data_IF_881995871059
#
_entry.id   IF_881995871059
#
_cell.length_a   1.000
_cell.length_b   1.000
_cell.length_c   1.000
_cell.angle_alpha   90.00
_cell.angle_beta   90.00
_cell.angle_gamma   90.00
#
_symmetry.space_group_name_H-M   'P 1'
#
loop_
_entity.id
_entity.type
_entity.pdbx_description
1 polymer ?
#
# COMPACT_ATOMS: atom_id res chain seq x y z
N UNK A 1 -25.36 11.10 17.83
CA UNK A 1 -24.73 10.86 18.63
C UNK A 1 -24.31 10.51 19.85
N UNK A 2 -24.25 9.26 20.23
CA UNK A 2 -24.00 9.13 21.83
C UNK A 2 -23.51 9.97 22.71
N UNK A 3 -23.88 11.12 23.05
CA UNK A 3 -23.75 12.50 23.77
C UNK A 3 -22.80 11.66 25.26
N UNK A 4 -21.64 11.87 25.41
CA UNK A 4 -21.20 11.40 27.02
C UNK A 4 -21.07 9.50 27.22
N UNK A 5 -19.51 9.73 26.57
CA UNK A 5 -18.34 8.89 27.22
C UNK A 5 -17.98 9.88 28.43
N UNK A 6 -18.16 9.55 29.48
CA UNK A 6 -17.51 10.06 30.96
C UNK A 6 -16.76 9.47 30.75
N UNK A 7 -15.48 9.43 30.98
CA UNK A 7 -14.39 8.10 31.92
C UNK A 7 -15.04 7.86 33.12
N UNK A 8 -15.06 6.62 33.48
CA UNK A 8 -15.74 6.52 34.86
C UNK A 8 -14.75 6.35 36.17
N UNK A 9 -13.66 6.67 35.29
CA UNK A 9 -12.02 6.30 36.51
C UNK A 9 -12.71 7.73 37.51
N UNK A 10 -11.95 7.97 38.69
CA UNK A 10 -12.13 9.03 39.40
C UNK A 10 -10.94 9.59 38.53
N UNK A 11 -10.93 11.06 39.38
CA UNK A 11 -9.89 11.70 38.68
C UNK A 11 -9.10 12.66 39.58
N UNK A 12 -7.72 12.39 39.43
CA UNK A 12 -6.77 11.64 40.67
C UNK A 12 -6.15 13.39 40.67
N UNK A 13 -6.35 14.50 39.63
CA UNK A 13 -6.01 15.83 39.93
C UNK A 13 -6.46 16.77 38.88
N UNK A 14 -8.22 17.36 39.73
CA UNK A 14 -8.60 17.85 38.60
C UNK A 14 -8.70 19.16 38.70
N UNK A 15 -7.34 19.93 39.30
CA UNK A 15 -6.71 21.04 39.32
C UNK A 15 -6.15 21.10 37.92
N UNK A 16 -4.86 19.72 37.68
CA UNK A 16 -4.52 19.53 36.44
C UNK A 16 -4.96 19.45 35.41
N UNK A 17 -6.13 18.38 35.40
CA UNK A 17 -6.94 18.42 34.27
C UNK A 17 -7.81 19.88 33.97
N UNK A 18 -8.19 20.40 34.91
CA UNK A 18 -8.89 21.88 34.56
C UNK A 18 -7.56 22.90 33.55
N UNK A 19 -6.47 22.73 34.23
CA UNK A 19 -5.14 23.61 33.79
C UNK A 19 -5.17 23.38 31.93
N UNK A 20 -4.99 21.81 32.11
CA UNK A 20 -5.05 21.06 30.51
C UNK A 20 -5.89 21.75 29.44
N UNK A 21 -7.48 21.48 30.00
CA UNK A 21 -8.48 21.98 29.51
C UNK A 21 -8.83 23.59 29.22
N UNK A 22 -8.21 24.32 30.06
CA UNK A 22 -8.32 25.79 30.13
C UNK A 22 -7.23 26.08 28.99
N UNK A 23 -5.80 25.52 29.01
CA UNK A 23 -5.15 25.74 28.17
C UNK A 23 -5.46 25.35 26.65
N UNK A 24 -6.18 24.43 26.14
CA UNK A 24 -7.02 23.84 25.28
C UNK A 24 -7.57 24.61 24.94
N UNK A 25 -8.71 25.47 25.20
CA UNK A 25 -9.88 26.18 25.08
C UNK A 25 -8.99 27.56 24.37
N UNK A 26 -8.21 28.19 25.53
CA UNK A 26 -7.06 29.25 24.71
C UNK A 26 -6.56 28.92 23.45
N UNK A 27 -5.76 27.67 23.25
CA UNK A 27 -5.62 27.37 22.06
C UNK A 27 -7.22 27.66 20.48
N UNK A 28 -8.08 27.21 21.08
CA UNK A 28 -9.03 26.82 20.31
C UNK A 28 -9.15 28.90 20.22
N UNK A 29 -9.05 29.95 21.17
CA UNK A 29 -9.70 31.21 20.96
C UNK A 29 -8.95 31.76 20.01
N UNK A 30 -7.25 31.80 20.87
CA UNK A 30 -6.60 32.69 20.22
C UNK A 30 -6.10 32.02 18.70
N UNK A 31 -6.08 31.10 18.06
CA UNK A 31 -4.89 30.25 17.13
C UNK A 31 -6.41 29.53 15.96
N UNK A 32 -7.85 29.77 16.97
CA UNK A 32 -8.80 28.36 15.84
C UNK A 32 -8.67 26.94 16.21
N UNK A 33 -9.56 26.41 15.87
CA UNK A 33 -10.27 25.10 15.64
C UNK A 33 -8.98 24.46 14.92
N UNK A 34 -8.30 25.11 13.62
CA UNK A 34 -7.53 24.50 13.45
C UNK A 34 -6.18 23.95 13.77
N UNK A 35 -5.56 25.38 14.79
CA UNK A 35 -4.32 24.88 15.19
C UNK A 35 -4.39 23.75 16.21
N UNK A 36 -5.57 23.75 17.17
CA UNK A 36 -6.33 23.34 18.47
C UNK A 36 -6.15 21.41 17.57
N UNK A 37 -7.09 21.44 16.96
CA UNK A 37 -6.93 20.27 16.02
C UNK A 37 -5.37 19.46 15.53
N UNK A 38 -4.70 20.12 15.21
CA UNK A 38 -3.32 19.81 14.83
C UNK A 38 -2.50 19.61 16.28
N UNK A 39 -2.62 19.69 16.99
CA UNK A 39 -1.92 20.30 18.80
C UNK A 39 -2.77 18.26 19.18
N UNK A 40 -3.97 18.37 18.80
CA UNK A 40 -4.81 17.16 19.37
C UNK A 40 -3.98 15.80 18.65
N UNK A 41 -4.08 15.99 17.48
CA UNK A 41 -3.32 15.17 16.78
C UNK A 41 -1.90 14.66 17.00
N UNK A 42 -1.07 16.13 17.53
CA UNK A 42 0.15 15.41 18.20
C UNK A 42 0.15 14.91 19.64
N UNK A 43 -0.77 15.21 20.48
CA UNK A 43 -0.85 14.48 21.53
C UNK A 43 -0.82 13.51 21.86
N UNK A 44 -2.22 13.03 20.38
CA UNK A 44 -2.46 11.79 20.19
C UNK A 44 -1.28 10.52 19.88
N UNK A 45 -0.30 11.23 18.87
CA UNK A 45 0.87 10.46 18.22
C UNK A 45 1.48 10.85 19.59
N UNK A 46 1.75 11.44 20.06
CA UNK A 46 3.07 11.54 21.47
C UNK A 46 3.01 10.34 22.63
N UNK A 47 1.19 10.46 22.91
CA UNK A 47 0.54 9.26 23.69
C UNK A 47 0.32 7.91 22.55
N UNK A 48 0.79 7.57 22.16
CA UNK A 48 0.96 6.19 21.23
C UNK A 48 2.08 5.69 21.47
N UNK A 49 3.25 7.07 21.17
CA UNK A 49 4.31 6.44 21.38
C UNK A 49 5.09 5.87 23.32
N UNK A 50 4.14 6.88 23.88
CA UNK A 50 4.62 6.63 25.23
C UNK A 50 3.46 5.34 25.81
N UNK A 51 3.28 4.71 25.06
CA UNK A 51 1.80 3.39 25.20
C UNK A 51 0.75 4.07 26.28
N UNK A 52 0.69 5.50 26.32
CA UNK A 52 -0.33 6.16 26.96
C UNK A 52 -1.61 5.83 26.86
N UNK A 53 -2.34 5.34 26.98
CA UNK A 53 -3.95 5.35 26.14
C UNK A 53 -4.54 4.35 25.67
N UNK A 54 -5.60 3.67 25.63
CA UNK A 54 -5.96 2.12 25.69
C UNK A 54 -6.44 1.72 24.41
N UNK A 55 -6.34 3.05 23.21
CA UNK A 55 -7.10 2.52 21.98
C UNK A 55 -5.70 3.46 20.63
N UNK A 56 -4.55 2.73 19.76
CA UNK A 56 -4.27 3.64 19.36
C UNK A 56 -5.35 4.56 18.11
N UNK A 57 -5.01 5.56 17.53
CA UNK A 57 -6.26 5.84 16.85
C UNK A 57 -6.63 5.25 15.65
N UNK A 58 -7.84 4.93 15.55
CA UNK A 58 -8.44 3.62 14.14
C UNK A 58 -7.90 4.19 12.72
N UNK A 59 -7.54 5.55 12.23
CA UNK A 59 -7.08 5.83 11.69
C UNK A 59 -5.92 7.75 11.55
N UNK A 60 -4.96 7.73 10.80
CA UNK A 60 -4.27 8.74 10.67
C UNK A 60 -4.39 9.66 9.61
N UNK A 61 -3.79 10.93 9.67
CA UNK A 61 -3.73 11.62 8.26
C UNK A 61 -3.55 11.27 6.88
N UNK A 62 -4.00 11.62 6.24
CA UNK A 62 -3.97 11.00 5.05
C UNK A 62 -2.79 11.24 4.13
N UNK A 63 -1.35 10.81 4.75
CA UNK A 63 -0.26 10.70 4.87
C UNK A 63 1.14 9.51 4.19
N UNK A 64 2.65 9.77 4.09
CA UNK A 64 2.87 9.32 4.44
C UNK A 64 3.20 8.37 6.04
N UNK A 65 3.64 7.36 6.34
CA UNK A 65 3.64 6.72 7.86
C UNK A 65 4.67 7.28 8.37
N UNK A 66 6.17 6.68 7.04
CA UNK A 66 7.59 7.25 7.45
C UNK A 66 7.62 8.93 6.98
N UNK A 67 8.46 9.10 7.97
CA UNK A 67 7.89 10.37 7.44
C UNK A 67 9.73 10.62 6.61
N UNK A 68 9.58 11.66 5.82
CA UNK A 68 11.36 12.01 5.02
C UNK A 68 12.31 11.86 5.77
N UNK A 69 12.60 12.72 6.98
CA UNK A 69 13.50 12.41 8.31
C UNK A 69 14.50 10.69 8.40
N UNK A 70 13.01 9.89 8.50
CA UNK A 70 12.90 8.39 9.25
C UNK A 70 13.23 7.42 8.07
N UNK A 71 13.18 7.91 7.04
CA UNK A 71 13.57 7.40 5.43
C UNK A 71 15.24 6.66 5.75
N UNK A 72 15.02 5.26 5.42
CA UNK A 72 16.54 4.87 4.83
C UNK A 72 17.09 5.02 3.77
N UNK A 73 18.77 5.51 3.31
CA UNK A 73 18.73 5.73 2.19
C UNK A 73 18.50 4.56 0.97
N UNK A 74 17.58 5.01 0.13
CA UNK A 74 17.67 4.28 -1.05
C UNK A 74 19.01 3.29 -1.57
N UNK A 75 19.63 2.38 -2.08
CA UNK A 75 20.93 1.86 -2.57
C UNK A 75 21.12 1.81 -3.49
N UNK A 76 19.66 1.81 -4.92
CA UNK A 76 19.78 1.32 -5.69
C UNK A 76 19.81 2.73 -6.42
N UNK A 77 20.14 2.57 -7.83
CA UNK A 77 19.87 3.82 -9.09
C UNK A 77 18.96 3.42 -9.35
N UNK A 78 17.88 4.57 -9.44
CA UNK A 78 16.47 4.66 -9.70
C UNK A 78 16.42 4.61 -11.02
N UNK A 79 17.36 5.29 -11.86
CA UNK A 79 17.52 5.68 -13.08
C UNK A 79 17.45 4.11 -14.04
N UNK A 80 18.16 3.42 -13.62
CA UNK A 80 18.23 2.24 -13.85
C UNK A 80 17.01 1.15 -14.29
N UNK A 81 16.50 1.35 -12.64
CA UNK A 81 15.84 0.37 -12.34
C UNK A 81 14.11 1.12 -12.67
N UNK A 82 14.05 2.48 -13.15
CA UNK A 82 12.90 3.18 -13.72
C UNK A 82 13.28 2.53 -15.20
N UNK A 83 14.02 2.29 -15.79
CA UNK A 83 14.31 2.25 -17.27
C UNK A 83 14.09 0.09 -16.78
N UNK A 84 15.10 -0.34 -16.16
CA UNK A 84 13.82 -1.59 -16.44
C UNK A 84 12.55 -2.30 -16.63
N UNK A 85 11.83 -1.30 -15.13
CA UNK A 85 10.80 -1.35 -15.12
C UNK A 85 10.14 -0.87 -16.36
N UNK A 86 10.45 -0.62 -16.88
CA UNK A 86 9.62 0.57 -17.97
C UNK A 86 9.91 -0.60 -19.29
N UNK A 87 10.88 -1.73 -19.34
CA UNK A 87 10.76 -2.48 -20.03
C UNK A 87 10.01 -4.11 -19.57
N UNK A 88 9.69 -4.26 -18.87
CA UNK A 88 8.83 -5.04 -17.84
C UNK A 88 7.45 -4.48 -18.16
N UNK A 89 7.36 -3.39 -18.01
CA UNK A 89 6.04 -3.46 -18.22
C UNK A 89 5.57 -3.06 -20.11
N UNK A 90 6.41 -2.83 -21.08
CA UNK A 90 6.16 -3.05 -22.26
C UNK A 90 6.17 -4.49 -22.58
N UNK A 91 7.28 -5.22 -22.49
CA UNK A 91 7.12 -6.46 -22.68
C UNK A 91 5.68 -7.21 -21.74
N UNK A 92 4.84 -6.72 -21.15
CA UNK A 92 3.58 -7.49 -20.45
C UNK A 92 2.69 -7.00 -21.32
N UNK A 93 2.54 -5.39 -21.58
CA UNK A 93 1.67 -4.58 -22.88
C UNK A 93 2.09 -5.81 -24.14
N UNK A 94 3.13 -6.30 -24.78
CA UNK A 94 3.30 -6.45 -25.87
C UNK A 94 2.68 -7.96 -25.85
N UNK A 95 2.80 -8.79 -24.60
CA UNK A 95 2.87 -10.22 -24.61
C UNK A 95 0.86 -10.33 -24.88
N UNK A 96 0.21 -8.94 -24.03
CA UNK A 96 -1.39 -9.07 -24.26
C UNK A 96 -1.90 -9.10 -25.25
N UNK A 97 -1.35 -7.61 -25.69
CA UNK A 97 -1.58 -7.82 -26.93
C UNK A 97 -1.25 -8.46 -28.76
N UNK A 98 -0.13 -8.77 -28.40
CA UNK A 98 -0.04 -9.95 -29.23
C UNK A 98 -0.74 -11.05 -28.92
N UNK A 99 -1.09 -11.68 -27.89
CA UNK A 99 -2.65 -12.99 -27.75
C UNK A 99 -3.83 -12.43 -28.19
N UNK A 100 -4.14 -10.96 -27.94
CA UNK A 100 -5.52 -10.91 -28.39
C UNK A 100 -5.42 -10.65 -30.12
N UNK A 101 -4.40 -10.50 -30.73
CA UNK A 101 -4.37 -10.76 -32.07
C UNK A 101 -4.56 -11.87 -32.54
N UNK A 102 -3.95 -13.01 -32.20
CA UNK A 102 -4.23 -14.50 -32.85
C UNK A 102 -5.42 -15.33 -32.30
N UNK A 103 -6.10 -14.38 -31.07
CA UNK A 103 -7.30 -15.39 -30.73
C UNK A 103 -8.17 -14.37 -30.11
N UNK A 104 -9.57 -14.32 -30.94
CA UNK A 104 -10.34 -13.31 -29.85
C UNK A 104 -10.61 -13.74 -28.65
N UNK A 105 -10.83 -12.62 -27.73
CA UNK A 105 -11.44 -12.91 -26.56
C UNK A 105 -10.37 -13.19 -25.29
N UNK A 106 -8.99 -13.40 -26.05
CA UNK A 106 -8.16 -14.19 -24.62
C UNK A 106 -8.19 -13.14 -23.29
N UNK A 107 -7.79 -11.97 -24.06
CA UNK A 107 -7.55 -10.80 -22.74
C UNK A 107 -6.74 -10.69 -22.07
N UNK A 108 -6.60 -10.08 -21.13
CA UNK A 108 -5.61 -10.38 -19.93
C UNK A 108 -5.58 -8.76 -19.27
N UNK A 109 -5.15 -8.65 -17.92
CA UNK A 109 -5.22 -7.78 -17.18
C UNK A 109 -3.81 -6.65 -17.48
N UNK A 110 -3.87 -5.76 -17.97
CA UNK A 110 -2.35 -4.64 -17.65
C UNK A 110 -2.38 -3.91 -16.84
N UNK A 111 -3.55 -3.25 -16.52
CA UNK A 111 -3.39 -2.48 -15.07
C UNK A 111 -3.68 -2.25 -14.21
N UNK A 112 -3.52 -3.68 -13.20
CA UNK A 112 -3.60 -4.38 -12.17
C UNK A 112 -1.37 -4.53 -12.31
N UNK A 113 -0.79 -4.92 -13.13
CA UNK A 113 0.41 -4.54 -12.99
C UNK A 113 1.28 -3.06 -12.89
N UNK A 114 0.69 -2.34 -14.18
CA UNK A 114 1.01 -1.68 -14.16
C UNK A 114 0.95 -0.36 -12.97
N UNK A 115 -0.20 -0.53 -12.63
CA UNK A 115 -0.18 0.26 -11.29
C UNK A 115 0.54 -0.16 -9.76
N UNK A 116 0.93 -1.41 -9.61
CA UNK A 116 1.93 -2.31 -8.98
C UNK A 116 2.92 -2.59 -9.27
N UNK A 117 3.49 -2.12 -10.63
CA UNK A 117 5.17 -2.34 -11.10
C UNK A 117 6.08 -2.31 -10.09
N UNK A 118 6.17 -0.65 -9.60
CA UNK A 118 7.28 -0.03 -8.61
C UNK A 118 7.16 -1.36 -7.23
N UNK A 119 5.89 -1.81 -6.61
CA UNK A 119 5.68 -2.23 -5.55
C UNK A 119 6.32 -3.95 -6.14
N UNK A 120 6.20 -3.93 -7.17
CA UNK A 120 7.34 -5.67 -7.33
C UNK A 120 8.71 -5.83 -7.93
N UNK A 121 8.63 -4.54 -8.29
CA UNK A 121 10.48 -4.00 -8.66
C UNK A 121 11.23 -3.80 -7.12
N UNK A 122 10.71 -3.28 -6.74
CA UNK A 122 11.68 -3.21 -5.37
C UNK A 122 11.51 -4.32 -4.30
N UNK A 123 9.97 -4.92 -4.47
CA UNK A 123 10.23 -6.44 -3.63
C UNK A 123 11.19 -6.98 -4.01
N UNK A 124 11.68 -7.81 -5.62
CA UNK A 124 12.24 -8.34 -6.32
C UNK A 124 13.34 -8.21 -5.85
N UNK A 125 14.42 -6.83 -6.59
CA UNK A 125 15.15 -6.34 -6.11
C UNK A 125 15.48 -6.28 -4.87
N UNK A 126 15.39 -6.27 -3.71
CA UNK A 126 15.96 -5.86 -2.73
C UNK A 126 15.19 -6.26 -1.68
N UNK A 127 14.03 -7.43 -1.14
CA UNK A 127 13.34 -7.67 -0.04
C UNK A 127 13.13 -9.74 -0.13
N UNK A 128 12.92 -9.75 -1.22
CA UNK A 128 12.21 -11.46 -1.50
C UNK A 128 13.83 -11.83 -1.83
N UNK A 129 13.79 -12.95 -0.78
CA UNK A 129 14.84 -13.75 -0.79
C UNK A 129 14.25 -15.47 -1.35
N UNK A 130 15.25 -15.76 -2.31
CA UNK A 130 15.42 -17.04 -2.94
C UNK A 130 16.11 -18.04 -1.89
N UNK A 131 15.78 -19.51 -2.35
CA UNK A 131 16.35 -20.56 -1.24
C UNK A 131 17.54 -20.46 -1.36
N UNK A 132 18.62 -20.00 -2.09
CA UNK A 132 20.38 -19.88 -2.01
C UNK A 132 20.63 -20.19 -0.48
N UNK A 133 21.64 -20.95 -0.77
CA UNK A 133 22.56 -21.38 0.15
C UNK A 133 22.50 -21.90 1.34
N UNK A 134 20.95 -22.66 0.95
CA UNK A 134 20.32 -23.49 2.25
C UNK A 134 19.58 -22.42 3.20
N UNK A 135 18.80 -21.69 3.18
CA UNK A 135 18.44 -20.76 3.47
C UNK A 135 16.36 -20.91 2.94
N UNK A 136 16.02 -20.77 3.88
CA UNK A 136 14.23 -21.53 3.79
C UNK A 136 13.62 -20.68 2.44
N UNK A 137 14.01 -19.11 2.12
CA UNK A 137 13.42 -18.38 1.25
C UNK A 137 12.53 -17.71 2.11
N UNK A 138 12.00 -16.70 0.97
CA UNK A 138 10.48 -16.23 1.13
C UNK A 138 9.18 -16.69 0.44
N UNK A 139 8.43 -16.75 0.82
CA UNK A 139 7.38 -17.02 -0.40
C UNK A 139 6.14 -16.04 -0.42
N UNK A 140 5.68 -15.69 -2.01
CA UNK A 140 5.28 -14.52 -2.41
C UNK A 140 4.12 -15.03 -3.08
N UNK A 141 2.68 -14.23 -2.31
CA UNK A 141 1.30 -14.34 -3.31
C UNK A 141 1.20 -13.35 -4.00
N UNK A 142 1.08 -13.45 -5.38
CA UNK A 142 1.48 -12.22 -6.42
C UNK A 142 -0.24 -12.60 -6.46
N UNK A 143 -0.57 -11.19 -6.34
CA UNK A 143 -1.75 -10.61 -7.24
C UNK A 143 -2.12 -11.50 -8.57
N UNK A 144 -3.27 -11.98 -8.64
CA UNK A 144 -3.63 -12.93 -9.92
C UNK A 144 -3.48 -11.95 -11.37
N UNK A 145 -4.35 -11.00 -11.25
CA UNK A 145 -4.32 -10.45 -12.00
C UNK A 145 -2.75 -9.27 -12.80
N UNK A 146 -2.03 -9.48 -11.63
CA UNK A 146 -0.37 -8.93 -12.30
C UNK A 146 0.54 -9.65 -12.76
N UNK A 147 -0.19 -11.28 -13.15
CA UNK A 147 0.70 -12.02 -13.54
C UNK A 147 1.06 -11.79 -15.21
N UNK A 148 1.05 -10.98 -15.52
CA UNK A 148 1.23 -10.45 -17.20
C UNK A 148 2.57 -9.84 -16.64
N UNK A 149 2.52 -9.27 -15.54
CA UNK A 149 4.28 -8.40 -15.27
C UNK A 149 5.36 -9.40 -14.74
N UNK A 150 4.50 -10.71 -13.48
CA UNK A 150 5.76 -11.14 -13.63
C UNK A 150 6.36 -12.24 -14.35
N UNK A 151 5.20 -12.48 -15.32
CA UNK A 151 6.05 -13.43 -16.97
C UNK A 151 7.04 -12.46 -18.06
N UNK A 152 6.43 -11.24 -17.72
CA UNK A 152 7.71 -10.19 -18.58
C UNK A 152 8.42 -10.27 -17.27
N UNK A 153 8.87 -10.26 -16.57
CA UNK A 153 10.30 -9.93 -15.30
C UNK A 153 11.05 -11.34 -15.90
N UNK A 154 10.07 -12.96 -15.81
CA UNK A 154 10.67 -14.14 -15.78
C UNK A 154 11.39 -14.01 -17.17
N UNK A 155 11.19 -13.29 -18.21
CA UNK A 155 11.09 -13.38 -19.62
C UNK A 155 12.92 -12.75 -19.82
N UNK A 156 12.47 -11.12 -18.95
CA UNK A 156 14.41 -10.55 -18.62
C UNK A 156 14.88 -11.44 -18.25
N UNK A 157 14.77 -12.10 -16.90
CA UNK A 157 15.70 -13.20 -16.11
C UNK A 157 16.10 -14.14 -16.80
N UNK A 158 15.68 -14.58 -18.31
CA UNK A 158 15.99 -15.40 -19.30
C UNK A 158 15.30 -16.98 -18.09
N UNK A 159 14.47 -17.10 -17.33
CA UNK A 159 13.83 -18.11 -17.33
C UNK A 159 12.04 -18.68 -17.99
N UNK A 160 11.77 -18.00 -19.02
CA UNK A 160 11.04 -17.78 -19.90
C UNK A 160 11.66 -17.28 -21.45
N UNK A 161 11.26 -18.03 -22.19
CA UNK A 161 11.53 -18.02 -23.56
C UNK A 161 10.32 -17.17 -24.54
N UNK A 162 10.80 -16.39 -25.75
CA UNK A 162 9.85 -15.88 -26.69
C UNK A 162 8.37 -16.49 -26.63
N UNK A 163 8.45 -17.53 -27.08
CA UNK A 163 7.61 -18.96 -27.26
C UNK A 163 6.51 -18.94 -26.17
N UNK A 164 6.96 -18.86 -24.98
CA UNK A 164 6.36 -18.84 -23.93
C UNK A 164 5.45 -17.69 -24.15
N UNK A 165 6.25 -16.83 -23.93
CA UNK A 165 5.20 -15.48 -24.01
C UNK A 165 3.94 -15.30 -25.13
N UNK A 166 4.74 -16.00 -26.51
CA UNK A 166 3.44 -15.50 -27.52
C UNK A 166 2.09 -16.96 -27.21
N UNK A 167 2.45 -17.58 -26.32
CA UNK A 167 1.20 -18.61 -25.47
C UNK A 167 0.41 -18.14 -24.58
N UNK A 168 0.34 -16.87 -24.34
CA UNK A 168 0.01 -15.96 -23.22
C UNK A 168 -1.64 -16.60 -23.09
N UNK A 169 -1.84 -17.10 -22.01
CA UNK A 169 -3.31 -17.58 -21.44
C UNK A 169 -3.92 -18.86 -22.93
N UNK A 170 -3.07 -19.71 -23.04
CA UNK A 170 -3.18 -20.95 -23.52
C UNK A 170 -2.72 -21.83 -22.99
N UNK A 171 -3.16 -21.97 -22.13
CA UNK A 171 -2.93 -22.63 -21.17
C UNK A 171 -3.69 -24.34 -21.48
N UNK A 172 -4.94 -24.73 -21.75
CA UNK A 172 -5.52 -25.62 -22.05
C UNK A 172 -4.56 -26.32 -23.04
N UNK A 173 -3.62 -25.27 -24.20
CA UNK A 173 -2.78 -26.18 -24.99
C UNK A 173 -1.88 -26.59 -24.65
N UNK A 174 -1.14 -27.50 -24.63
CA UNK A 174 0.05 -27.82 -23.91
C UNK A 174 1.08 -26.89 -23.83
N UNK A 175 1.67 -26.45 -23.28
CA UNK A 175 2.88 -25.46 -22.76
C UNK A 175 2.70 -23.75 -22.87
N UNK A 176 1.14 -23.29 -22.75
CA UNK A 176 1.15 -21.70 -22.71
C UNK A 176 1.14 -21.66 -21.24
N UNK A 177 1.48 -20.30 -21.53
CA UNK A 177 1.41 -19.79 -20.32
C UNK A 177 -0.20 -19.72 -19.30
N UNK A 178 -0.19 -19.68 -17.69
CA UNK A 178 -1.42 -20.39 -17.39
C UNK A 178 -1.94 -18.47 -17.23
N UNK A 179 -3.60 -18.36 -17.17
CA UNK A 179 -4.10 -17.04 -17.01
C UNK A 179 -3.83 -16.36 -15.94
N UNK A 180 -3.51 -17.10 -14.78
CA UNK A 180 -3.49 -16.44 -13.59
C UNK A 180 -2.33 -17.68 -13.06
N UNK A 181 -1.64 -17.19 -11.61
CA UNK A 181 -0.57 -17.86 -11.11
C UNK A 181 -1.30 -19.49 -10.67
N UNK A 182 -0.95 -20.49 -11.32
CA UNK A 182 -1.35 -22.28 -11.46
C UNK A 182 -0.49 -23.36 -11.13
N UNK A 183 -0.05 -23.78 -10.08
CA UNK A 183 1.07 -24.74 -9.91
C UNK A 183 0.44 -26.12 -10.62
N UNK A 184 -0.31 -26.08 -10.60
CA UNK A 184 -0.99 -27.55 -11.33
C UNK A 184 -0.53 -27.80 -12.81
N UNK A 185 -0.28 -26.12 -13.76
CA UNK A 185 -0.57 -26.36 -15.20
C UNK A 185 1.33 -25.49 -15.29
N UNK A 186 1.41 -24.84 -14.12
CA UNK A 186 3.14 -24.50 -14.34
C UNK A 186 4.16 -25.04 -12.75
N UNK A 187 4.23 -26.05 -12.38
CA UNK A 187 4.86 -26.83 -10.92
C UNK A 187 6.26 -26.12 -11.25
N UNK A 188 6.67 -25.52 -11.74
CA UNK A 188 8.18 -24.94 -12.02
C UNK A 188 8.33 -23.63 -11.99
N UNK A 189 7.09 -22.76 -11.86
CA UNK A 189 7.28 -21.64 -12.08
C UNK A 189 6.26 -20.93 -11.07
N UNK A 190 4.99 -21.27 -10.65
CA UNK A 190 4.01 -21.04 -9.66
C UNK A 190 4.08 -21.82 -8.15
N UNK A 191 4.58 -21.33 -7.07
CA UNK A 191 3.96 -22.46 -5.74
C UNK A 191 3.20 -21.78 -5.38
N UNK A 192 2.23 -20.79 -5.76
CA UNK A 192 0.84 -20.92 -4.97
C UNK A 192 -0.51 -20.11 -6.14
N UNK A 193 -1.58 -20.99 -6.19
CA UNK A 193 -2.78 -20.29 -6.76
C UNK A 193 -2.96 -18.96 -6.23
N UNK A 194 -3.73 -18.13 -7.36
CA UNK A 194 -4.37 -16.59 -6.69
C UNK A 194 -4.66 -16.29 -7.79
N UNK A 195 -6.13 -15.92 -7.49
CA UNK A 195 -6.92 -15.20 -8.84
C UNK A 195 -7.16 -13.89 -8.57
N UNK A 196 -6.97 -13.06 -7.55
CA UNK A 196 -7.73 -11.91 -7.08
C UNK A 196 -8.69 -11.95 -6.43
N UNK A 197 -9.64 -12.56 -5.60
CA UNK A 197 -10.39 -13.35 -4.82
C UNK A 197 -10.54 -13.34 -3.70
N UNK A 198 -9.60 -12.73 -3.07
CA UNK A 198 -9.18 -13.08 -1.65
C UNK A 198 -8.92 -14.39 -1.16
N UNK A 199 -8.60 -15.61 -2.13
CA UNK A 199 -7.57 -16.76 -1.83
C UNK A 199 -6.42 -16.62 -1.26
N UNK A 200 -5.61 -15.62 -2.25
CA UNK A 200 -4.36 -15.30 -2.13
C UNK A 200 -4.03 -14.75 -0.25
N UNK A 201 -4.49 -14.10 -0.11
CA UNK A 201 -4.43 -13.07 1.47
C UNK A 201 -4.72 -13.98 2.28
N UNK A 202 -5.97 -14.91 2.36
CA UNK A 202 -6.52 -16.01 3.15
C UNK A 202 -5.17 -17.20 3.57
N UNK A 203 -4.77 -17.49 2.27
CA UNK A 203 -4.22 -18.93 2.27
C UNK A 203 -2.76 -18.06 2.68
N UNK A 204 -2.06 -17.08 2.30
CA UNK A 204 -0.96 -16.56 3.05
C UNK A 204 -1.26 -16.52 4.50
N UNK A 205 -2.01 -16.39 5.63
CA UNK A 205 -2.33 -15.95 6.83
C UNK A 205 -2.30 -17.50 7.49
N UNK A 206 -2.61 -18.43 6.56
CA UNK A 206 -2.74 -19.83 6.55
C UNK A 206 -1.87 -20.21 7.10
N UNK A 207 -0.96 -20.15 5.77
CA UNK A 207 1.06 -20.25 5.35
C UNK A 207 1.95 -19.66 6.48
N UNK A 208 1.42 -19.13 6.77
CA UNK A 208 2.20 -17.64 7.99
C UNK A 208 1.97 -18.37 9.21
N UNK A 209 1.03 -18.86 9.33
CA UNK A 209 0.50 -19.12 10.86
C UNK A 209 1.39 -20.61 10.49
N UNK A 210 1.39 -21.73 9.70
CA UNK A 210 1.95 -23.11 9.51
C UNK A 210 3.47 -22.98 9.35
N UNK A 211 4.21 -22.16 9.33
CA UNK A 211 5.38 -21.72 9.51
C UNK A 211 5.55 -21.47 10.54
N UNK A 212 5.27 -20.61 11.54
CA UNK A 212 5.47 -20.38 13.04
C UNK A 212 5.29 -21.62 13.85
N UNK A 213 4.12 -22.58 13.44
CA UNK A 213 3.52 -23.98 13.85
C UNK A 213 4.69 -24.70 13.87
N UNK A 214 5.44 -25.34 12.63
CA UNK A 214 6.24 -25.84 12.83
C UNK A 214 7.69 -25.66 13.03
N UNK A 215 7.97 -24.48 13.08
CA UNK A 215 9.80 -23.75 13.87
C UNK A 215 8.57 -24.32 15.21
N UNK A 216 7.64 -23.81 15.73
CA UNK A 216 7.21 -23.98 17.36
C UNK A 216 7.53 -25.57 17.91
N UNK A 217 7.08 -26.43 17.06
CA UNK A 217 6.96 -27.69 17.02
C UNK A 217 8.69 -28.22 16.73
N UNK A 218 9.83 -27.27 16.09
CA UNK A 218 11.33 -28.00 16.22
C UNK A 218 10.92 -28.76 14.82
N UNK A 219 9.80 -29.47 13.79
CA UNK A 219 10.00 -29.51 12.60
C UNK A 219 10.94 -29.28 11.58
N UNK A 220 10.63 -28.61 11.32
CA UNK A 220 11.51 -27.45 10.56
C UNK A 220 12.11 -25.74 11.06
N UNK A 221 12.80 -25.31 10.33
CA UNK A 221 13.54 -24.13 11.02
C UNK A 221 12.51 -22.81 9.52
N UNK A 222 11.80 -22.42 10.31
CA UNK A 222 11.26 -21.28 9.13
C UNK A 222 11.05 -19.68 9.48
N UNK A 223 11.94 -19.92 11.23
CA UNK A 223 11.97 -18.48 11.53
C UNK A 223 12.35 -17.06 10.93
N UNK A 224 13.21 -17.57 9.59
CA UNK A 224 13.61 -16.28 9.27
C UNK A 224 12.76 -16.12 7.79
N UNK A 225 11.80 -16.88 7.45
CA UNK A 225 10.83 -17.23 6.07
C UNK A 225 9.84 -16.05 5.96
N UNK A 226 9.59 -14.88 5.57
CA UNK A 226 8.53 -13.93 5.27
C UNK A 226 7.88 -15.03 4.09
N UNK A 227 6.38 -14.21 4.81
CA UNK A 227 4.98 -14.62 3.61
C UNK A 227 4.76 -13.25 3.39
N UNK A 228 5.08 -12.94 2.03
CA UNK A 228 4.18 -11.67 1.44
C UNK A 228 2.98 -12.37 0.14
N UNK A 229 2.29 -10.89 0.58
CA UNK A 229 0.73 -11.64 -0.38
C UNK A 229 0.41 -9.44 -0.67
N UNK A 230 0.43 -9.63 -2.52
CA UNK A 230 -0.03 -8.76 -3.07
C UNK A 230 -1.73 -8.66 -3.05
N UNK A 231 -2.36 -7.78 -3.21
CA UNK A 231 -3.74 -7.98 -3.23
C UNK A 231 -4.31 -6.12 -3.54
N UNK A 232 -5.39 -5.91 -4.60
CA UNK A 232 -5.87 -4.87 -4.32
C UNK A 232 -6.81 -4.33 -3.54
N UNK A 233 -6.99 -3.26 -3.12
CA UNK A 233 -7.82 -2.65 -2.48
C UNK A 233 -9.69 -3.04 -2.67
N UNK A 234 -9.81 -3.24 -3.84
CA UNK A 234 -10.69 -3.72 -4.23
C UNK A 234 -11.34 -5.24 -3.50
N UNK A 235 -10.17 -6.02 -3.84
CA UNK A 235 -10.33 -7.51 -3.09
C UNK A 235 -9.84 -7.80 -2.01
N UNK A 236 -10.30 -6.72 -1.29
CA UNK A 236 -10.15 -6.25 0.46
C UNK A 236 -11.50 -6.02 0.85
N UNK A 237 -12.45 -6.20 -0.43
CA UNK A 237 -13.76 -6.44 0.17
C UNK A 237 -14.45 -8.03 -0.06
N UNK A 238 -13.67 -8.71 -0.62
CA UNK A 238 -13.59 -10.51 -0.65
C UNK A 238 -14.00 -10.82 0.96
N UNK A 239 -14.82 -11.41 1.50
CA UNK A 239 -15.52 -12.31 3.01
C UNK A 239 -13.98 -12.66 3.05
N UNK A 240 -13.20 -13.76 1.97
CA UNK A 240 -12.26 -14.29 2.54
C UNK A 240 -11.08 -13.59 2.83
N UNK A 241 -10.71 -12.39 2.32
CA UNK A 241 -9.66 -11.25 3.15
C UNK A 241 -10.40 -10.50 4.22
N UNK A 242 -11.04 -10.17 4.34
CA UNK A 242 -12.03 -8.92 5.48
C UNK A 242 -12.20 -10.28 6.88
N UNK A 243 -12.78 -11.28 6.28
CA UNK A 243 -12.61 -12.49 7.43
C UNK A 243 -11.93 -13.20 8.21
N UNK A 244 -10.53 -12.85 7.75
CA UNK A 244 -9.39 -13.45 8.48
C UNK A 244 -8.35 -12.57 8.74
N UNK A 245 -8.69 -11.52 8.58
CA UNK A 245 -7.55 -10.25 8.99
C UNK A 245 -7.94 -10.20 10.34
N UNK A 246 -8.36 -10.63 11.43
CA UNK A 246 -8.39 -10.60 12.80
C UNK A 246 -7.83 -12.15 13.18
N UNK A 247 -7.66 -12.79 12.53
CA UNK A 247 -6.98 -14.09 12.57
C UNK A 247 -5.49 -13.82 12.94
N UNK A 248 -4.57 -13.15 11.79
CA UNK A 248 -3.62 -13.18 11.92
C UNK A 248 -2.76 -12.29 13.17
N UNK A 249 -3.66 -11.04 13.46
CA UNK A 249 -3.34 -10.47 14.67
C UNK A 249 -3.56 -10.93 15.82
N UNK A 250 -4.53 -11.83 16.12
CA UNK A 250 -4.29 -12.85 17.48
C UNK A 250 -3.45 -13.86 16.83
N UNK A 251 -3.09 -14.32 16.30
CA UNK A 251 -1.78 -15.41 16.13
C UNK A 251 -0.12 -14.67 16.34
N UNK A 252 -0.16 -13.37 16.05
CA UNK A 252 0.65 -12.27 16.10
C UNK A 252 1.64 -13.13 15.31
N UNK A 253 1.00 -12.49 13.90
CA UNK A 253 2.03 -13.71 12.53
C UNK A 253 3.01 -12.25 12.09
N UNK A 254 4.01 -11.92 13.26
CA UNK A 254 5.24 -10.95 12.24
C UNK A 254 5.89 -11.33 11.02
N UNK A 255 5.95 -12.69 10.75
CA UNK A 255 6.28 -13.17 9.18
C UNK A 255 5.30 -13.36 8.14
N UNK A 256 4.49 -12.35 8.39
CA UNK A 256 3.16 -11.58 7.32
C UNK A 256 3.39 -10.13 6.43
N UNK A 257 3.72 -10.32 5.89
CA UNK A 257 3.66 -8.90 5.18
C UNK A 257 2.80 -8.66 4.33
N UNK A 258 1.44 -8.00 4.11
CA UNK A 258 0.63 -7.67 2.72
C UNK A 258 1.29 -6.51 2.29
N UNK A 259 0.86 -6.50 1.08
CA UNK A 259 1.03 -5.00 0.01
C UNK A 259 -0.36 -4.66 -0.66
N UNK A 260 -1.15 -4.18 -0.07
CA UNK A 260 -2.24 -3.19 -0.97
C UNK A 260 -1.93 -2.64 -2.01
N UNK A 261 -2.34 -2.98 -3.13
CA UNK A 261 -2.03 -2.03 -4.33
C UNK A 261 -3.54 -1.04 -4.56
N UNK A 262 -3.87 0.15 -3.70
CA UNK A 262 -4.44 0.85 -3.35
C UNK A 262 -4.53 1.79 -4.55
N UNK A 263 -5.31 1.33 -6.07
CA UNK A 263 -5.16 1.97 -7.55
C UNK A 263 -6.39 2.43 -7.28
N UNK A 264 -7.59 2.43 -6.42
CA UNK A 264 -8.79 3.09 -6.10
C UNK A 264 -10.06 2.61 -7.22
N UNK A 265 -9.77 1.56 -8.28
CA UNK A 265 -10.54 1.47 -9.17
C UNK A 265 -10.93 -0.53 -9.44
N UNK A 266 -12.07 -0.65 -9.67
CA UNK A 266 -12.09 -2.14 -10.17
C UNK A 266 -12.85 -2.33 -11.83
N UNK A 267 -12.68 -3.00 -11.72
CA UNK A 267 -13.51 -2.99 -13.28
C UNK A 267 -14.74 -2.50 -13.75
N UNK A 268 -15.36 -2.25 -13.55
CA UNK A 268 -16.46 -1.70 -13.35
C UNK A 268 -16.93 0.11 -12.23
N UNK A 269 -15.57 0.63 -11.83
CA UNK A 269 -16.07 1.53 -11.49
C UNK A 269 -14.78 2.08 -10.62
N UNK A 270 -15.07 3.12 -9.87
CA UNK A 270 -14.46 3.73 -7.96
C UNK A 270 -14.34 2.10 -6.81
N UNK A 271 -13.55 2.14 -6.55
CA UNK A 271 -13.99 1.16 -4.93
C UNK A 271 -14.67 1.87 -4.14
N UNK A 272 -14.35 3.18 -4.09
CA UNK A 272 -15.24 3.94 -3.13
C UNK A 272 -15.33 5.31 -3.97
N UNK A 273 -16.60 5.95 -4.38
CA UNK A 273 -17.16 6.87 -5.19
C UNK A 273 -16.88 8.48 -3.93
N UNK A 274 -17.57 8.01 -2.73
CA UNK A 274 -17.61 9.40 -2.12
C UNK A 274 -16.95 8.85 -0.35
N UNK A 275 -16.08 8.04 -1.01
CA UNK A 275 -14.98 7.42 0.46
C UNK A 275 -13.74 7.52 0.65
N UNK A 276 -12.89 7.03 1.32
CA UNK A 276 -11.37 7.02 1.17
C UNK A 276 -11.10 5.79 2.10
N UNK A 277 -10.86 4.80 0.93
CA UNK A 277 -10.40 3.43 1.06
C UNK A 277 -9.25 2.65 1.54
N UNK A 278 -8.35 4.31 1.80
CA UNK A 278 -6.78 3.74 2.64
C UNK A 278 -7.14 3.69 3.86
N UNK A 279 -8.17 4.94 4.23
CA UNK A 279 -8.35 5.15 5.84
C UNK A 279 -9.07 4.29 5.99
N UNK A 280 -10.50 3.70 5.27
CA UNK A 280 -10.83 2.36 5.83
C UNK A 280 -10.31 1.23 6.31
N UNK A 281 -9.60 0.88 5.17
CA UNK A 281 -8.83 -0.38 5.92
C UNK A 281 -7.40 -0.18 6.82
N UNK A 282 -7.00 1.01 6.55
CA UNK A 282 -6.34 1.51 8.08
C UNK A 282 -6.69 1.31 9.39
N UNK A 283 -8.27 1.88 9.28
CA UNK A 283 -9.24 1.18 10.25
C UNK A 283 -9.40 -0.46 10.70
N UNK A 284 -9.68 -0.64 9.56
CA UNK A 284 -9.73 -1.95 9.60
C UNK A 284 -8.76 -3.27 10.51
N UNK A 285 -7.25 -2.65 9.43
CA UNK A 285 -6.20 -3.27 10.19
C UNK A 285 -5.54 -3.19 11.46
N UNK A 286 -5.91 -1.53 11.51
CA UNK A 286 -4.99 -1.72 12.86
C UNK A 286 -6.02 -2.02 14.14
N UNK A 287 -7.44 -2.03 14.10
CA UNK A 287 -8.52 -2.53 15.02
C UNK A 287 -8.32 -4.26 14.96
N UNK A 288 -7.69 -4.91 14.00
CA UNK A 288 -7.20 -6.36 14.17
C UNK A 288 -6.15 -6.28 14.65
N UNK A 289 -4.95 -5.55 14.52
CA UNK A 289 -3.75 -5.86 15.75
C UNK A 289 -2.61 -6.25 14.74
N UNK A 290 -2.82 -5.35 13.27
CA UNK A 290 -1.90 -5.42 12.03
C UNK A 290 -1.13 -3.78 12.55
N UNK A 291 0.31 -3.96 12.14
CA UNK A 291 1.23 -2.65 11.86
C UNK A 291 0.72 -2.49 10.61
N UNK A 292 0.57 -0.80 10.17
CA UNK A 292 -0.15 -0.31 8.80
C UNK A 292 1.16 0.63 8.60
N UNK A 293 1.57 0.84 7.61
CA UNK A 293 2.48 1.22 6.87
C UNK A 293 1.61 2.19 5.54
N UNK A 294 1.34 3.65 5.46
CA UNK A 294 0.60 4.40 3.89
C UNK A 294 2.03 4.93 3.76
N UNK A 295 1.64 4.54 2.29
CA UNK A 295 2.77 5.26 1.33
C UNK A 295 1.75 5.46 0.30
N UNK A 296 1.55 7.33 0.05
CA UNK A 296 0.03 7.78 0.03
C UNK A 296 0.80 8.90 -1.24
N UNK A 297 1.98 9.50 -0.82
CA UNK A 297 2.38 10.41 -1.57
C UNK A 297 4.56 10.13 -2.05
N UNK A 298 4.28 10.89 -3.66
CA UNK A 298 6.21 10.39 -3.64
C UNK A 298 6.81 11.50 -3.30
N UNK A 299 8.23 11.86 -3.01
CA UNK A 299 9.25 12.48 -2.47
C UNK A 299 8.85 13.88 -2.96
N UNK A 300 8.27 13.56 -4.48
CA UNK A 300 8.29 15.90 -4.58
C UNK A 300 7.49 16.12 -3.86
N UNK A 301 6.24 15.72 -3.06
CA UNK A 301 5.31 16.09 -2.15
C UNK A 301 6.12 16.66 -0.80
N UNK A 302 6.90 15.78 -0.28
CA UNK A 302 7.60 15.74 1.05
C UNK A 302 7.91 17.95 1.16
N UNK A 303 8.51 18.28 -0.01
CA UNK A 303 8.77 19.86 0.33
C UNK A 303 7.59 20.43 0.46
N UNK A 304 6.28 20.45 -0.51
CA UNK A 304 5.26 21.32 -0.49
C UNK A 304 4.56 20.56 1.18
N UNK A 305 4.75 19.75 1.82
CA UNK A 305 4.15 19.32 2.95
C UNK A 305 4.85 19.60 4.30
N UNK A 306 6.08 19.79 3.74
CA UNK A 306 7.09 20.36 4.86
C UNK A 306 6.74 21.84 4.98
N UNK A 307 6.28 22.76 4.02
CA UNK A 307 6.01 24.34 3.53
C UNK A 307 4.45 23.99 4.76
N UNK A 308 3.58 23.61 4.71
CA UNK A 308 2.23 23.07 5.00
C UNK A 308 2.13 23.59 6.53
N UNK A 309 2.98 24.95 7.22
CA UNK A 309 2.93 24.97 8.56
C UNK A 309 0.91 25.46 8.99
N UNK A 310 0.48 25.36 8.39
CA UNK A 310 -0.79 25.74 8.98
C UNK A 310 -1.26 24.63 8.36
N UNK A 311 -1.01 23.32 8.05
CA UNK A 311 -1.38 21.82 7.87
C UNK A 311 -3.17 22.25 7.13
N UNK A 312 -3.39 23.49 6.42
CA UNK A 312 -3.94 23.48 5.15
C UNK A 312 -3.98 21.95 3.89
N UNK A 313 -2.87 21.90 3.35
CA UNK A 313 -2.73 20.51 2.59
C UNK A 313 -3.48 19.75 3.16
N UNK A 314 -2.57 19.53 4.25
CA UNK A 314 -3.21 17.86 5.51
C UNK A 314 -4.69 18.13 5.52
N UNK A 315 -5.30 19.12 6.13
CA UNK A 315 -6.72 18.86 6.05
C UNK A 315 -7.13 19.41 4.28
N UNK A 316 -6.40 19.62 3.70
CA UNK A 316 -7.51 18.82 1.82
C UNK A 316 -6.91 17.61 1.70
N UNK A 317 -5.88 17.23 2.09
CA UNK A 317 -5.66 15.68 1.69
C UNK A 317 -6.65 14.61 2.62
N UNK A 318 -7.28 14.96 3.88
CA UNK A 318 -7.73 14.80 4.78
C UNK A 318 -9.75 14.56 3.90
N UNK A 319 -9.88 15.60 3.54
CA UNK A 319 -11.44 15.99 3.26
C UNK A 319 -11.39 15.74 1.55
N UNK A 320 -10.56 15.27 0.75
CA UNK A 320 -10.84 15.07 -0.63
C UNK A 320 -11.09 13.61 -0.62
N UNK A 321 -12.46 13.11 -1.37
CA UNK A 321 -12.26 11.36 -1.51
C UNK A 321 -11.71 11.07 -2.80
N UNK A 322 -12.00 9.62 -2.54
CA UNK A 322 -10.95 8.92 -3.76
C UNK A 322 -11.70 8.93 -4.69
N UNK A 323 -12.84 9.60 -5.47
CA UNK A 323 -13.07 9.73 -6.78
C UNK A 323 -12.67 11.09 -7.13
N UNK A 324 -12.42 12.51 -6.48
CA UNK A 324 -11.85 13.85 -6.51
C UNK A 324 -10.28 13.21 -7.02
N UNK A 325 -9.69 12.52 -5.88
CA UNK A 325 -8.05 11.65 -6.46
C UNK A 325 -8.24 11.41 -7.68
N UNK A 326 -9.54 10.36 -8.13
CA UNK A 326 -8.90 9.67 -9.45
C UNK A 326 -9.30 11.03 -10.42
N UNK A 327 -9.77 11.91 -10.28
CA UNK A 327 -10.07 12.93 -11.67
C UNK A 327 -8.76 14.13 -11.88
N UNK A 328 -8.40 14.10 -10.15
CA UNK A 328 -6.99 14.99 -10.05
C UNK A 328 -5.81 14.09 -10.84
N UNK A 329 -5.83 13.17 -11.00
CA UNK A 329 -5.15 12.30 -11.69
C UNK A 329 -4.45 12.32 -13.45
N UNK A 330 -5.72 12.70 -13.81
CA UNK A 330 -6.12 12.79 -15.49
C UNK A 330 -6.47 14.15 -16.01
N UNK A 331 -6.96 15.41 -14.84
CA UNK A 331 -6.95 16.51 -15.95
C UNK A 331 -5.54 17.01 -15.93
N UNK A 332 -5.83 18.27 -16.28
CA UNK A 332 -4.69 18.83 -16.83
C UNK A 332 -4.50 20.46 -15.05
N UNK A 333 -3.46 20.53 -15.35
CA UNK A 333 -2.60 21.36 -14.01
C UNK A 333 -3.45 22.60 -13.96
N UNK A 334 -4.05 23.17 -14.69
CA UNK A 334 -5.07 24.06 -15.18
C UNK A 334 -6.45 24.05 -13.49
N UNK A 335 -7.00 22.70 -14.19
CA UNK A 335 -7.81 22.25 -13.30
C UNK A 335 -7.38 21.81 -11.67
N UNK A 336 -6.31 20.93 -11.43
CA UNK A 336 -5.62 21.41 -10.24
C UNK A 336 -5.54 21.64 -9.71
N UNK A 337 -5.08 23.50 -10.43
CA UNK A 337 -4.58 24.79 -9.54
C UNK A 337 -6.39 25.41 -9.14
N UNK A 338 -7.27 25.17 -10.20
CA UNK A 338 -8.56 25.67 -9.72
C UNK A 338 -9.14 25.02 -8.08
N UNK A 339 -9.06 23.64 -9.05
CA UNK A 339 -10.17 23.17 -8.25
C UNK A 339 -9.70 22.21 -6.70
N UNK A 340 -8.32 21.71 -6.73
CA UNK A 340 -7.50 21.35 -5.69
C UNK A 340 -6.92 22.66 -4.64
N UNK A 341 -5.99 23.45 -5.44
CA UNK A 341 -5.21 24.59 -4.86
C UNK A 341 -6.28 25.94 -4.38
N UNK A 342 -6.63 25.97 -5.63
CA UNK A 342 -7.62 27.19 -5.65
C UNK A 342 -8.57 27.80 -4.62
N UNK A 343 -9.25 26.69 -3.89
CA UNK A 343 -10.20 26.96 -2.99
C UNK A 343 -9.56 27.96 -1.54
N UNK A 344 -8.22 27.84 -0.96
CA UNK A 344 -7.77 28.22 -0.47
C UNK A 344 -6.52 28.72 -0.79
N UNK A 345 -6.21 30.40 -0.79
CA UNK A 345 -4.61 30.79 -1.08
C UNK A 345 -3.70 30.44 -0.53
N UNK A 346 -4.14 30.18 0.52
CA UNK A 346 -2.55 29.31 1.19
C UNK A 346 -2.25 28.19 0.64
N UNK A 347 -3.16 27.29 -0.48
CA UNK A 347 -3.34 26.06 -0.78
C UNK A 347 -2.14 26.43 -2.27
N UNK A 348 -2.83 27.66 -2.61
CA UNK A 348 -2.09 28.25 -4.23
C UNK A 348 -1.08 28.83 -4.19
N UNK A 349 -0.51 29.27 -2.69
CA UNK A 349 0.98 29.76 -2.75
C UNK A 349 1.92 29.06 -2.34
N UNK A 350 1.27 27.92 -1.57
CA UNK A 350 2.34 26.55 -1.22
C UNK A 350 2.80 25.80 -2.94
N UNK A 351 2.17 26.26 -4.15
CA UNK A 351 2.92 25.42 -4.98
C UNK A 351 2.42 26.39 -6.24
N UNK A 352 2.84 27.79 -5.93
CA UNK A 352 2.72 28.73 -7.02
C UNK A 352 4.39 28.35 -7.98
N UNK A 353 5.38 28.23 -7.20
CA UNK A 353 6.80 28.09 -7.79
C UNK A 353 6.65 26.87 -8.80
N UNK A 354 5.35 25.99 -8.85
CA UNK A 354 5.69 24.57 -9.56
C UNK A 354 4.92 25.44 -10.47
N UNK A 355 5.91 24.78 -11.66
CA UNK A 355 5.27 24.69 -13.48
C UNK A 355 3.96 23.45 -13.72
N UNK A 356 3.27 23.87 -14.57
CA UNK A 356 1.88 23.32 -15.14
C UNK A 356 2.87 21.61 -14.67
N UNK A 357 3.70 21.73 -15.73
CA UNK A 357 4.16 19.92 -15.86
C UNK A 357 5.09 19.05 -14.89
N UNK A 358 5.33 20.47 -13.59
CA UNK A 358 5.57 19.78 -12.14
C UNK A 358 4.14 19.66 -11.48
N UNK A 359 3.42 19.99 -12.07
CA UNK A 359 1.92 19.46 -11.42
C UNK A 359 1.67 18.23 -11.63
N UNK A 360 1.40 18.45 -13.16
CA UNK A 360 1.13 16.82 -13.46
C UNK A 360 1.49 16.27 -13.05
N UNK A 361 2.96 15.86 -12.83
CA UNK A 361 3.63 14.66 -12.73
C UNK A 361 4.17 14.95 -11.19
N UNK A 362 2.97 15.27 -10.27
CA UNK A 362 2.98 14.96 -8.82
C UNK A 362 2.94 13.59 -8.47
N UNK A 363 4.12 12.48 -8.41
CA UNK A 363 3.67 11.51 -8.16
C UNK A 363 3.05 10.61 -7.13
N UNK A 364 2.27 9.34 -7.07
CA UNK A 364 1.82 8.62 -5.95
C UNK A 364 2.38 7.96 -5.32
N UNK A 365 2.78 7.73 -3.72
CA UNK A 365 3.48 6.98 -2.96
C UNK A 365 4.10 5.82 -3.45
N UNK A 366 2.81 4.83 -4.34
CA UNK A 366 3.35 3.58 -4.15
C UNK A 366 4.19 3.61 -5.90
N UNK A 367 4.20 4.88 -6.36
CA UNK A 367 5.40 4.92 -7.78
C UNK A 367 6.65 4.87 -7.09
N UNK A 368 7.01 5.87 -6.31
CA UNK A 368 8.13 6.30 -5.77
C UNK A 368 8.71 4.94 -4.89
N UNK A 369 10.08 5.30 -5.57
CA UNK A 369 10.80 3.90 -4.95
C UNK A 369 11.63 4.22 -3.48
N UNK A 370 11.95 5.48 -3.38
CA UNK A 370 12.31 5.58 -1.86
C UNK A 370 10.95 5.31 -0.80
N UNK A 371 10.10 5.73 -1.30
CA UNK A 371 9.02 5.53 -0.64
C UNK A 371 8.33 4.32 -0.16
N UNK A 372 8.60 3.36 -1.44
CA UNK A 372 8.26 1.78 -1.13
C UNK A 372 9.45 0.69 -0.72
N UNK A 373 10.71 1.54 -1.22
CA UNK A 373 11.75 0.95 -0.59
C UNK A 373 11.90 1.10 1.34
N UNK A 374 11.23 2.44 1.81
CA UNK A 374 10.95 2.57 3.02
C UNK A 374 10.20 1.92 3.65
N UNK A 375 8.55 1.50 3.12
CA UNK A 375 8.08 1.16 3.30
C UNK A 375 8.80 -0.55 3.75
N UNK A 376 8.92 -1.37 3.00
CA UNK A 376 9.10 -2.72 2.44
C UNK A 376 10.26 -3.15 4.03
N UNK A 377 11.26 -1.82 3.80
CA UNK A 377 12.16 -1.87 4.95
C UNK A 377 11.58 -1.85 6.36
N UNK A 378 10.53 -1.02 7.14
CA UNK A 378 10.07 -1.24 7.92
C UNK A 378 9.34 -2.18 8.21
N UNK A 379 8.14 -2.92 7.11
CA UNK A 379 7.69 -4.21 7.36
C UNK A 379 8.39 -6.03 7.65
N UNK A 380 9.68 -5.51 7.10
CA UNK A 380 10.54 -6.59 7.56
C UNK A 380 11.24 -6.30 8.22
N UNK A 381 11.27 -5.27 9.44
CA UNK A 381 11.75 -5.03 10.72
C UNK A 381 11.58 -6.22 11.55
N UNK A 382 12.09 -6.99 12.73
CA UNK A 382 11.05 -7.99 13.23
C UNK A 382 10.33 -7.07 14.20
N UNK A 383 9.51 -7.80 14.48
CA UNK A 383 8.22 -8.02 14.66
C UNK A 383 7.62 -8.92 15.09
N UNK A 384 6.06 -8.26 16.17
CA UNK A 384 5.68 -9.84 16.71
C UNK A 384 3.67 -9.02 15.96
N UNK A 385 3.94 -8.72 15.32
CA UNK A 385 2.46 -8.50 14.56
C UNK A 385 2.23 -8.53 13.33
N UNK A 386 1.19 -8.61 12.66
CA UNK A 386 1.53 -8.78 10.73
C UNK A 386 1.34 -7.38 10.67
N UNK A 387 1.93 -7.23 9.47
CA UNK A 387 2.41 -5.98 8.88
C UNK A 387 1.01 -5.64 7.68
N UNK A 388 0.87 -4.83 7.20
CA UNK A 388 0.06 -4.03 5.88
C UNK A 388 0.75 -2.69 5.03
N UNK A 389 1.13 -2.74 4.37
CA UNK A 389 1.50 -1.65 3.46
C UNK A 389 0.60 -1.17 2.26
N UNK A 390 -0.27 -0.12 2.79
CA UNK A 390 -1.11 0.53 1.88
C UNK A 390 -0.75 1.65 1.04
N UNK A 391 -0.22 1.09 -0.33
CA UNK A 391 0.31 1.80 -1.58
C UNK A 391 -0.69 2.61 -2.16
N UNK A 392 -0.95 3.78 -2.19
CA UNK A 392 -1.96 4.20 -3.26
C UNK A 392 -0.73 4.51 -4.39
N UNK A 393 -1.68 4.11 -5.35
CA UNK A 393 -1.21 3.94 -7.28
C UNK A 393 -2.40 4.36 -7.58
N UNK A 394 -1.89 4.98 -9.17
CA UNK A 394 -2.75 4.74 -10.30
C UNK A 394 -3.17 3.87 -11.10
N UNK A 395 -4.26 3.82 -11.47
CA UNK A 395 -4.71 2.36 -12.44
C UNK A 395 -4.39 3.16 -14.06
N UNK A 396 -2.94 2.48 -14.46
CA UNK A 396 -2.67 2.79 -15.75
C UNK A 396 -4.13 2.27 -17.01
#
# INVERSE_FOLDING_TARGET
MIDGFTNQLPDSDPEETGEWLDSFDSLVDRSGRRRARFMLAKLMERAGTLNVGNAPPTWTPYINTISPSDQPWFPGDEELERRIRSFIRWNAAAMVINANKTADGIGGHLSTFASSATLYEVGFNWFFRGKDDGQPGDHVYFQGHAAPGVYARAFLERRLEEEHLNRFRMEVKSGGLSSYPHPRLMPDFWEYPTVSMGLGPINSIYHARFNKYITDRRLDDTSSSRIFSFLGDGECDEPETLGAISLAGRAKLGNLVWIVNCNLQRLDGPVRGNGKIIQELEGVFRGAGWNVIKVVWGSVWDEIIQKDTDGVLLNKFNTTVDGEFQRLAIEPASYVRENFFGPDPRLSELVSHLTDKEIEDLPRGGHDYQKVFAAYKAATEENDAPTVILAKTVKG
#
